data_IF_550493005189
#
_entry.id   IF_550493005189
#
_cell.length_a   1.000
_cell.length_b   1.000
_cell.length_c   1.000
_cell.angle_alpha   90.00
_cell.angle_beta   90.00
_cell.angle_gamma   90.00
#
_symmetry.space_group_name_H-M   'P 1'
#
loop_
_entity.id
_entity.type
_entity.pdbx_description
1 polymer ?
#
# COMPACT_ATOMS: atom_id res chain seq x y z
N UNK A 1 3.78 -6.86 13.80
CA UNK A 1 2.29 -6.67 14.41
C UNK A 1 1.93 -8.55 13.93
N UNK A 2 1.45 -9.34 14.44
CA UNK A 2 0.50 -10.75 13.60
C UNK A 2 -1.29 -10.45 13.05
N UNK A 3 -1.27 -10.19 11.81
CA UNK A 3 -1.95 -10.16 11.35
C UNK A 3 -2.66 -11.78 10.76
N UNK A 4 -4.27 -11.93 10.73
CA UNK A 4 -4.70 -13.22 10.19
C UNK A 4 -4.60 -13.19 9.20
N UNK A 5 -4.26 -11.84 8.49
CA UNK A 5 -4.23 -12.23 6.97
C UNK A 5 -2.97 -13.29 6.77
N UNK A 6 -3.24 -14.12 5.51
CA UNK A 6 -2.42 -15.16 5.24
C UNK A 6 -1.08 -14.56 4.42
N UNK A 7 -1.80 -13.86 3.35
CA UNK A 7 -1.15 -12.71 2.51
C UNK A 7 -0.73 -11.90 2.90
N UNK A 8 1.18 -11.71 3.64
CA UNK A 8 1.33 -10.68 4.02
C UNK A 8 2.96 -10.41 3.05
N UNK A 9 2.73 -9.59 2.32
CA UNK A 9 3.53 -9.70 1.44
C UNK A 9 4.77 -7.99 1.56
N UNK A 10 5.76 -8.43 2.04
CA UNK A 10 6.91 -7.25 2.01
C UNK A 10 6.96 -6.29 0.77
N UNK A 11 7.27 -5.10 0.61
CA UNK A 11 7.77 -4.20 0.22
C UNK A 11 8.21 -2.99 -0.19
N UNK A 12 8.38 -2.06 -0.67
CA UNK A 12 8.96 -1.02 -0.41
C UNK A 12 7.51 0.05 -1.65
N UNK A 13 7.65 1.31 -0.97
CA UNK A 13 6.43 2.45 -1.32
C UNK A 13 7.31 2.97 -2.34
N UNK A 14 6.56 2.54 -3.70
CA UNK A 14 7.27 3.76 -4.65
C UNK A 14 6.48 4.52 -5.00
N UNK A 15 5.09 4.83 -4.91
CA UNK A 15 4.32 6.03 -5.12
C UNK A 15 3.02 6.10 -4.40
N UNK A 16 2.82 7.43 -3.86
CA UNK A 16 1.50 7.41 -3.55
C UNK A 16 0.40 9.13 -4.16
N UNK A 17 -0.38 8.22 -4.97
CA UNK A 17 -1.51 9.51 -5.44
C UNK A 17 -2.36 9.59 -4.67
N UNK A 18 -2.35 10.81 -4.27
CA UNK A 18 -3.65 11.02 -3.05
C UNK A 18 -4.93 11.30 -3.88
N UNK A 19 -6.14 11.18 -3.87
CA UNK A 19 -7.38 11.40 -4.37
C UNK A 19 -7.94 12.56 -3.07
N UNK A 20 -9.53 12.95 -3.76
CA UNK A 20 -10.07 13.32 -2.67
C UNK A 20 -10.72 12.27 -1.55
N UNK A 21 -10.63 11.17 -1.57
CA UNK A 21 -11.56 10.25 0.06
C UNK A 21 -10.74 9.15 -0.19
N UNK A 22 -9.81 8.57 -1.51
CA UNK A 22 -8.94 7.65 -1.32
C UNK A 22 -7.48 7.88 -1.90
N UNK A 23 -6.43 6.93 -1.53
CA UNK A 23 -5.36 7.12 -2.21
C UNK A 23 -5.03 5.90 -2.90
N UNK A 24 -4.15 5.89 -4.00
CA UNK A 24 -3.46 4.56 -4.54
C UNK A 24 -1.89 4.53 -3.97
N UNK A 25 -1.68 3.09 -3.62
CA UNK A 25 -0.69 3.26 -3.34
C UNK A 25 -0.06 2.37 -4.07
N UNK A 26 1.38 2.23 -4.58
CA UNK A 26 2.12 1.37 -5.74
C UNK A 26 2.76 1.25 -4.62
N UNK A 27 3.25 -0.07 -4.25
CA UNK A 27 4.72 -1.13 -3.43
C UNK A 27 4.98 -1.70 -4.55
N UNK A 28 6.17 -1.92 -4.49
CA UNK A 28 6.94 -2.69 -5.36
C UNK A 28 7.83 -3.88 -4.33
N UNK A 29 7.50 -5.02 -4.83
CA UNK A 29 7.93 -6.51 -4.21
C UNK A 29 9.60 -6.53 -4.53
N UNK A 30 10.10 -7.41 -3.68
CA UNK A 30 11.97 -7.85 -3.50
C UNK A 30 11.78 -8.48 -4.98
N UNK A 31 10.88 -8.75 -5.49
CA UNK A 31 10.72 -9.39 -7.16
C UNK A 31 10.90 -8.77 -8.07
N UNK A 32 10.77 -7.47 -7.74
CA UNK A 32 10.14 -6.23 -8.97
C UNK A 32 8.78 -5.98 -9.78
N UNK A 33 7.76 -7.29 -8.94
CA UNK A 33 6.62 -6.93 -9.60
C UNK A 33 6.10 -5.22 -8.45
N UNK A 34 5.08 -4.88 -8.93
CA UNK A 34 4.49 -3.61 -8.40
C UNK A 34 2.97 -4.19 -7.98
N UNK A 35 2.70 -3.97 -6.90
CA UNK A 35 0.88 -4.42 -6.23
C UNK A 35 0.78 -2.86 -5.88
N UNK A 36 -0.58 -2.88 -6.69
CA UNK A 36 -1.58 -1.48 -6.39
C UNK A 36 -2.28 -1.75 -5.45
N UNK A 37 -2.57 -0.58 -4.42
CA UNK A 37 -3.41 -0.74 -3.08
C UNK A 37 -4.44 0.35 -3.64
N UNK A 38 -5.76 0.67 -3.18
CA UNK A 38 -6.51 1.85 -3.38
C UNK A 38 -6.85 1.84 -1.59
N UNK A 39 -6.48 2.37 -0.64
CA UNK A 39 -7.22 3.05 0.98
C UNK A 39 -7.43 4.19 0.70
N UNK A 40 -8.09 4.25 1.99
CA UNK A 40 -8.35 5.34 2.63
C UNK A 40 -7.75 6.90 2.37
N UNK A 41 -7.71 7.81 1.91
CA UNK A 41 -7.11 9.06 2.17
C UNK A 41 -6.59 9.01 3.87
N UNK A 42 -7.67 8.52 4.95
CA UNK A 42 -7.36 9.27 6.27
C UNK A 42 -6.35 7.79 6.79
N UNK A 43 -6.27 6.90 5.81
CA UNK A 43 -4.84 5.81 6.08
C UNK A 43 -3.52 6.33 5.88
N UNK A 44 -3.29 6.59 4.75
CA UNK A 44 -2.10 7.17 3.99
C UNK A 44 -1.95 8.60 4.78
N UNK A 45 -3.18 9.24 5.71
CA UNK A 45 -2.66 10.43 6.20
C UNK A 45 -2.31 10.17 8.19
N UNK A 46 -2.30 8.94 8.12
CA UNK A 46 -1.62 8.01 9.17
C UNK A 46 -0.32 6.82 9.10
N UNK A 47 -0.10 7.17 8.14
CA UNK A 47 1.34 6.45 7.73
C UNK A 47 2.63 6.90 8.57
#
# INVERSE_FOLDING_TARGET
>A
MRLSARNQLTGKVKSIKEGIVTAEVVVTLDGGQEIVSVITMTSVQNL
#
